data_IF_361147546373
#
_entry.id   IF_361147546373
#
_cell.length_a   1.000
_cell.length_b   1.000
_cell.length_c   1.000
_cell.angle_alpha   90.00
_cell.angle_beta   90.00
_cell.angle_gamma   90.00
#
_symmetry.space_group_name_H-M   'P 1'
#
loop_
_entity.id
_entity.type
_entity.pdbx_description
1 polymer ?
#
# COMPACT_ATOMS: atom_id res chain seq x y z
N UNK A 1 -4.24 17.29 -15.99
CA UNK A 1 -3.22 17.02 -16.58
C UNK A 1 -2.77 16.38 -18.06
N UNK A 2 -3.93 17.34 -18.83
CA UNK A 2 -3.37 17.26 -20.32
C UNK A 2 -2.02 18.50 -20.54
N UNK A 3 -2.48 19.25 -19.94
CA UNK A 3 -1.94 20.33 -20.25
C UNK A 3 -0.54 20.75 -20.11
N UNK A 4 0.52 19.57 -19.19
CA UNK A 4 1.59 20.43 -19.03
C UNK A 4 2.35 18.94 -19.41
N UNK A 5 1.77 17.81 -20.57
CA UNK A 5 2.05 17.28 -21.54
C UNK A 5 2.61 18.16 -22.84
N UNK A 6 1.48 18.55 -23.29
CA UNK A 6 1.61 19.46 -24.81
C UNK A 6 2.91 20.79 -24.10
N UNK A 7 2.98 21.32 -23.22
CA UNK A 7 3.98 22.39 -23.05
C UNK A 7 5.69 22.00 -23.23
N UNK A 8 5.91 20.98 -23.02
CA UNK A 8 6.84 19.92 -23.33
C UNK A 8 6.93 20.04 -24.95
N UNK A 9 5.88 19.36 -25.53
CA UNK A 9 6.55 19.02 -27.11
C UNK A 9 6.26 20.67 -27.87
N UNK A 10 5.74 21.81 -27.11
CA UNK A 10 5.90 22.70 -27.80
C UNK A 10 6.80 23.72 -27.35
N UNK A 11 7.46 23.77 -27.31
CA UNK A 11 8.53 24.37 -26.26
C UNK A 11 10.00 23.88 -26.88
N UNK A 12 10.22 22.55 -27.04
CA UNK A 12 11.33 22.47 -27.50
C UNK A 12 11.83 22.10 -28.73
N UNK A 13 13.10 22.92 -29.61
CA UNK A 13 12.62 23.12 -31.27
C UNK A 13 14.18 21.99 -31.35
N UNK A 14 14.25 21.07 -30.68
CA UNK A 14 15.23 19.82 -30.85
C UNK A 14 14.78 18.22 -30.99
N UNK A 15 14.37 17.98 -32.30
CA UNK A 15 13.68 16.78 -32.65
C UNK A 15 14.42 15.55 -32.21
N UNK A 16 15.35 15.58 -30.87
CA UNK A 16 16.00 14.01 -30.42
C UNK A 16 15.57 14.15 -28.90
N UNK A 17 15.34 15.53 -28.32
CA UNK A 17 14.30 14.95 -27.65
C UNK A 17 13.28 14.75 -26.92
N UNK A 18 12.25 14.31 -28.18
CA UNK A 18 10.61 14.50 -28.18
C UNK A 18 10.88 12.98 -28.32
N UNK A 19 12.28 12.21 -29.08
CA UNK A 19 11.98 10.58 -28.77
C UNK A 19 12.52 10.30 -27.43
N UNK A 20 13.17 11.18 -26.75
CA UNK A 20 13.64 10.09 -25.41
C UNK A 20 12.06 10.39 -24.66
N UNK A 21 10.82 11.18 -24.58
CA UNK A 21 9.86 11.60 -24.29
C UNK A 21 8.87 10.86 -24.59
N UNK A 22 8.78 10.26 -25.71
CA UNK A 22 8.11 9.20 -26.13
C UNK A 22 8.81 7.34 -25.60
N UNK A 23 10.00 7.78 -24.88
CA UNK A 23 10.15 6.19 -24.59
C UNK A 23 9.61 5.75 -23.03
N UNK A 24 9.72 6.67 -22.28
CA UNK A 24 9.20 7.11 -20.94
C UNK A 24 7.37 6.17 -20.82
N UNK A 25 6.24 6.89 -21.60
CA UNK A 25 5.07 5.57 -21.98
C UNK A 25 5.36 4.86 -22.65
N UNK A 26 6.44 4.45 -23.21
CA UNK A 26 6.26 2.74 -23.90
C UNK A 26 6.90 1.97 -22.99
N UNK A 27 7.81 2.29 -22.13
CA UNK A 27 8.85 1.64 -20.98
C UNK A 27 7.41 1.40 -19.75
N UNK A 28 6.90 2.29 -19.42
CA UNK A 28 5.92 2.39 -18.61
C UNK A 28 4.46 1.49 -18.69
N UNK A 29 4.01 1.37 -19.98
CA UNK A 29 3.64 0.12 -20.47
C UNK A 29 3.84 -1.09 -20.27
N UNK A 30 5.21 -1.55 -20.94
CA UNK A 30 6.00 -2.48 -20.68
C UNK A 30 5.80 -2.94 -19.74
N UNK A 31 6.14 -2.11 -18.34
CA UNK A 31 6.50 -2.59 -16.83
C UNK A 31 4.80 -2.66 -16.41
N UNK A 32 4.13 -2.23 -16.65
CA UNK A 32 2.68 -2.43 -16.31
C UNK A 32 2.25 -3.64 -16.56
N UNK A 33 2.25 -4.33 -17.75
CA UNK A 33 1.88 -5.91 -18.11
C UNK A 33 2.96 -6.55 -17.49
N UNK A 34 4.09 -6.07 -17.13
CA UNK A 34 5.01 -7.25 -16.53
C UNK A 34 4.65 -7.53 -15.06
N UNK A 35 4.07 -6.25 -14.69
CA UNK A 35 3.85 -6.19 -13.46
C UNK A 35 2.59 -6.83 -12.66
N UNK A 36 1.52 -6.70 -13.68
CA UNK A 36 0.22 -7.24 -13.77
C UNK A 36 0.65 -8.96 -13.55
N UNK A 37 1.30 -9.87 -14.24
CA UNK A 37 2.07 -11.11 -14.29
C UNK A 37 2.30 -11.30 -13.08
N UNK A 38 3.19 -10.49 -12.45
CA UNK A 38 4.07 -10.44 -10.89
C UNK A 38 2.99 -10.72 -10.14
N UNK A 39 2.32 -9.67 -10.47
CA UNK A 39 0.93 -9.65 -9.08
C UNK A 39 -0.07 -10.78 -8.63
N UNK A 40 -0.09 -11.40 -10.48
CA UNK A 40 -1.26 -12.56 -10.02
C UNK A 40 -0.32 -13.93 -9.36
N UNK A 41 1.01 -13.96 -9.72
CA UNK A 41 1.56 -15.06 -9.77
C UNK A 41 2.11 -14.85 -7.82
N UNK A 42 2.40 -13.32 -7.23
CA UNK A 42 2.20 -13.07 -6.12
C UNK A 42 0.77 -13.76 -5.38
N UNK A 43 0.07 -13.18 -5.92
CA UNK A 43 -1.16 -13.43 -5.17
C UNK A 43 -1.46 -14.76 -4.74
N UNK A 44 -1.50 -15.69 -6.01
CA UNK A 44 -1.68 -17.21 -5.82
C UNK A 44 -0.63 -18.01 -5.15
N UNK A 45 0.63 -17.42 -4.83
CA UNK A 45 1.46 -17.46 -3.47
C UNK A 45 0.78 -17.28 -2.50
N UNK A 46 0.47 -16.01 -1.97
CA UNK A 46 -0.14 -15.82 -0.76
C UNK A 46 -1.53 -16.33 -0.74
N UNK A 47 -2.32 -16.66 -1.42
CA UNK A 47 -3.44 -17.57 -1.35
C UNK A 47 -3.15 -19.00 -0.94
N UNK A 48 -2.08 -19.55 -1.47
CA UNK A 48 -1.02 -20.40 -1.42
C UNK A 48 -1.00 -20.89 0.22
N UNK A 49 0.25 -19.39 0.68
CA UNK A 49 0.65 -19.44 1.87
C UNK A 49 -0.09 -19.04 3.09
N UNK A 50 -0.96 -18.39 3.00
CA UNK A 50 -1.97 -18.29 4.13
C UNK A 50 -3.64 -19.54 3.98
N UNK A 51 -3.17 -20.22 3.68
CA UNK A 51 -4.20 -21.71 3.20
C UNK A 51 -5.38 -21.04 3.41
N UNK A 52 -5.80 -20.23 1.81
CA UNK A 52 -7.00 -18.59 2.05
C UNK A 52 -8.23 -19.55 1.73
N UNK A 53 -7.84 -20.71 1.04
CA UNK A 53 -8.75 -21.67 0.65
C UNK A 53 -9.69 -22.82 1.68
N UNK A 54 -8.79 -23.01 2.77
CA UNK A 54 -8.73 -24.08 3.61
C UNK A 54 -9.43 -23.10 4.73
N UNK A 55 -9.75 -22.12 5.12
CA UNK A 55 -10.05 -21.42 6.34
C UNK A 55 -11.54 -21.05 6.32
N UNK A 56 -12.30 -21.68 6.82
CA UNK A 56 -13.53 -21.22 6.95
C UNK A 56 -13.88 -19.49 7.16
N UNK A 57 -13.12 -18.85 8.40
CA UNK A 57 -13.32 -17.51 8.82
C UNK A 57 -11.97 -16.71 7.56
N UNK A 58 -12.72 -16.20 6.63
CA UNK A 58 -11.38 -15.06 5.97
C UNK A 58 -11.14 -13.95 6.58
N UNK A 59 -11.66 -13.45 7.72
CA UNK A 59 -11.30 -12.04 8.38
C UNK A 59 -9.98 -12.28 8.70
N UNK A 60 -9.07 -12.60 10.20
CA UNK A 60 -7.95 -12.31 9.82
C UNK A 60 -6.83 -12.16 8.78
N UNK A 61 -7.44 -12.91 7.80
CA UNK A 61 -6.32 -12.19 6.70
C UNK A 61 -6.84 -10.99 6.22
N UNK A 62 -8.07 -10.59 5.86
CA UNK A 62 -8.19 -9.33 5.44
C UNK A 62 -7.72 -8.35 6.26
N UNK A 63 -8.12 -8.37 7.89
CA UNK A 63 -7.36 -7.43 8.80
C UNK A 63 -6.11 -7.08 8.83
N UNK A 64 -5.12 -8.24 8.27
CA UNK A 64 -3.69 -8.44 8.55
C UNK A 64 -3.66 -7.51 7.15
N UNK A 65 -4.34 -7.81 5.92
CA UNK A 65 -4.30 -7.54 4.56
C UNK A 65 -4.42 -5.83 4.69
N UNK A 66 -5.46 -5.57 4.93
CA UNK A 66 -6.06 -3.87 5.55
C UNK A 66 -4.80 -3.18 6.05
N UNK A 67 -4.11 -3.46 7.27
CA UNK A 67 -3.22 -3.02 7.76
C UNK A 67 -1.90 -2.97 7.57
N UNK A 68 -1.64 -4.17 6.73
CA UNK A 68 -0.21 -4.12 5.50
C UNK A 68 -0.19 -2.57 4.63
N UNK A 69 -1.62 -3.24 4.17
CA UNK A 69 -1.67 -1.92 2.86
C UNK A 69 -1.43 -0.22 3.31
N UNK A 70 -2.12 0.18 4.36
CA UNK A 70 -2.32 1.23 5.48
C UNK A 70 -0.66 1.60 5.49
N UNK A 71 0.03 0.41 6.11
CA UNK A 71 1.30 0.84 6.54
C UNK A 71 2.46 0.81 5.56
N UNK A 72 2.44 -0.18 4.42
CA UNK A 72 3.14 0.30 3.35
C UNK A 72 3.31 1.56 2.45
N UNK A 73 2.04 2.37 2.33
CA UNK A 73 1.03 3.69 1.88
C UNK A 73 1.94 4.65 2.77
N UNK A 74 1.60 4.31 3.94
CA UNK A 74 2.23 4.99 4.91
C UNK A 74 3.86 5.47 4.93
N UNK A 75 4.74 4.31 4.67
CA UNK A 75 5.85 4.10 4.62
C UNK A 75 6.61 4.60 3.18
N UNK A 76 5.91 4.65 2.12
CA UNK A 76 5.76 4.66 1.11
C UNK A 76 6.22 5.83 0.96
N UNK A 77 5.43 6.50 0.97
CA UNK A 77 4.90 8.07 0.97
C UNK A 77 5.95 8.56 1.67
N UNK A 78 6.53 8.92 3.01
CA UNK A 78 7.22 9.18 3.85
C UNK A 78 8.44 9.39 3.51
N UNK A 79 8.87 8.10 2.93
CA UNK A 79 9.77 7.77 2.10
C UNK A 79 10.73 8.26 1.42
N UNK A 80 9.50 8.40 0.04
CA UNK A 80 9.53 9.10 -1.23
C UNK A 80 9.13 11.00 -1.33
N UNK A 81 8.32 10.80 -0.60
CA UNK A 81 8.36 12.85 -0.26
C UNK A 81 8.81 13.10 0.72
N UNK A 82 8.87 12.70 1.93
CA UNK A 82 8.96 13.08 3.48
C UNK A 82 10.38 12.82 4.30
N UNK A 83 11.36 12.39 2.96
CA UNK A 83 12.77 11.95 3.87
C UNK A 83 13.17 12.97 4.84
N UNK A 84 13.00 13.98 4.20
CA UNK A 84 14.10 15.41 4.52
C UNK A 84 13.26 15.40 6.50
N UNK A 85 12.79 15.19 6.40
CA UNK A 85 11.45 14.89 7.89
C UNK A 85 11.87 14.16 8.96
N UNK A 86 12.77 12.99 8.58
CA UNK A 86 13.00 12.10 9.30
C UNK A 86 14.09 12.19 10.12
N UNK A 87 14.53 13.00 11.36
CA UNK A 87 14.99 13.31 12.33
C UNK A 87 14.91 12.81 13.45
N UNK A 88 13.67 12.45 13.29
CA UNK A 88 13.25 11.63 14.84
C UNK A 88 13.62 10.11 14.90
N UNK A 89 14.49 9.41 15.54
CA UNK A 89 14.37 8.24 15.96
C UNK A 89 13.99 7.89 17.62
N UNK A 90 13.51 6.73 17.51
CA UNK A 90 12.74 6.10 18.37
C UNK A 90 13.24 4.84 19.09
N UNK A 91 13.81 4.81 20.34
CA UNK A 91 14.95 3.29 20.52
C UNK A 91 15.93 2.71 19.10
N UNK A 92 16.43 3.46 18.36
CA UNK A 92 17.19 3.18 17.56
C UNK A 92 16.29 3.24 15.64
N UNK A 93 14.87 2.55 16.19
CA UNK A 93 14.24 3.44 14.98
C UNK A 93 13.54 3.77 14.34
N UNK A 94 13.61 4.46 12.98
CA UNK A 94 12.81 5.79 12.80
C UNK A 94 11.55 5.98 12.94
N UNK A 95 11.39 7.24 13.31
CA UNK A 95 9.48 7.56 14.36
C UNK A 95 8.53 7.25 13.25
N UNK A 96 8.71 7.66 12.28
CA UNK A 96 7.72 7.30 11.08
C UNK A 96 7.11 5.88 10.81
N UNK A 97 8.06 4.83 10.71
CA UNK A 97 8.23 3.64 10.86
C UNK A 97 6.71 3.06 12.63
N UNK A 98 7.45 3.72 13.20
CA UNK A 98 6.49 3.52 14.81
C UNK A 98 4.48 4.16 14.55
N UNK A 99 4.62 5.69 14.06
CA UNK A 99 3.40 5.86 14.06
C UNK A 99 2.09 5.97 12.59
N UNK A 100 3.44 4.55 11.89
CA UNK A 100 2.83 4.05 10.32
C UNK A 100 2.02 2.46 10.97
N UNK A 101 2.95 2.36 12.21
CA UNK A 101 2.62 1.09 12.57
C UNK A 101 1.52 1.50 13.22
N UNK A 102 1.26 2.24 14.36
CA UNK A 102 0.21 2.19 15.13
C UNK A 102 -1.56 3.05 14.35
N UNK A 103 -0.67 3.58 13.09
CA UNK A 103 -1.93 4.32 11.98
C UNK A 103 -2.75 2.91 11.79
N UNK A 104 -1.43 2.26 11.24
CA UNK A 104 -2.24 1.06 10.19
C UNK A 104 -3.27 -0.17 11.49
N UNK A 105 -2.41 -0.23 12.39
CA UNK A 105 -2.94 -1.35 13.59
C UNK A 105 -4.82 -0.56 13.52
N UNK A 106 -4.14 0.93 14.32
CA UNK A 106 -6.05 1.68 14.47
C UNK A 106 -6.91 1.28 13.36
N UNK A 107 -6.67 1.66 12.05
CA UNK A 107 -7.66 1.37 10.57
C UNK A 107 -7.83 -0.26 10.36
N UNK A 108 -6.66 -1.36 11.12
CA UNK A 108 -7.95 -2.66 10.89
C UNK A 108 -8.92 -2.66 12.12
N UNK A 109 -8.79 -1.93 13.23
CA UNK A 109 -9.49 -2.04 14.54
C UNK A 109 -10.89 -1.33 13.59
N UNK A 110 -10.25 -0.49 13.36
CA UNK A 110 -11.97 0.84 12.39
C UNK A 110 -12.48 -0.13 11.48
N UNK A 111 -11.88 -0.83 10.57
CA UNK A 111 -12.05 -2.25 9.53
C UNK A 111 -13.15 -2.85 10.09
N UNK A 112 -12.54 -3.55 11.51
CA UNK A 112 -12.82 -4.17 12.30
C UNK A 112 -14.17 -3.95 12.51
N UNK A 113 -14.74 -2.41 13.25
CA UNK A 113 -15.84 -2.07 13.63
C UNK A 113 -16.74 -2.03 12.78
N UNK A 114 -16.42 -1.54 11.77
CA UNK A 114 -17.42 -1.19 10.76
C UNK A 114 -18.13 -2.73 9.76
N UNK A 115 -17.02 -3.32 9.52
CA UNK A 115 -17.63 -4.99 8.70
C UNK A 115 -17.89 -5.80 9.79
N UNK A 116 -17.66 -6.04 10.59
CA UNK A 116 -17.71 -7.00 11.48
C UNK A 116 -18.62 -6.73 12.86
N UNK A 117 -19.76 -5.54 13.23
CA UNK A 117 -19.98 -5.21 14.59
C UNK A 117 -20.80 -6.65 14.92
N UNK A 118 -21.13 -7.33 14.45
CA UNK A 118 -21.84 -8.79 15.44
C UNK A 118 -21.45 -9.33 16.40
N UNK A 119 -19.65 -9.55 16.03
CA UNK A 119 -18.95 -10.32 17.51
C UNK A 119 -18.26 -9.61 17.90
N UNK A 120 -17.98 -8.37 18.08
CA UNK A 120 -17.46 -7.00 19.31
C UNK A 120 -18.18 -7.37 20.35
N UNK A 121 -19.58 -7.39 20.31
CA UNK A 121 -19.91 -7.59 21.16
C UNK A 121 -20.18 -8.76 22.46
N UNK A 122 -19.87 -9.78 21.90
CA UNK A 122 -19.93 -11.25 22.15
C UNK A 122 -18.81 -11.94 23.05
N UNK A 123 -17.71 -10.80 22.45
CA UNK A 123 -16.14 -11.46 23.11
C UNK A 123 -15.88 -10.75 24.47
N UNK A 124 -16.48 -9.91 25.19
CA UNK A 124 -16.11 -9.52 26.33
C UNK A 124 -16.57 -10.71 26.99
N UNK A 125 -15.50 -10.82 27.29
CA UNK A 125 -15.41 -11.71 28.60
C UNK A 125 -16.24 -11.44 29.84
N UNK A 126 -17.05 -12.05 30.16
CA UNK A 126 -18.21 -11.81 31.26
C UNK A 126 -17.43 -11.91 32.26
N UNK A 127 -16.61 -10.79 33.03
CA UNK A 127 -16.04 -10.81 34.25
C UNK A 127 -17.34 -11.58 35.36
N UNK A 128 -16.69 -12.93 35.60
CA UNK A 128 -17.76 -13.46 36.89
C UNK A 128 -17.52 -12.86 37.89
N UNK A 129 -18.44 -12.74 38.45
CA UNK A 129 -18.47 -12.18 39.65
C UNK A 129 -18.21 -13.48 41.02
#
# INVERSE_FOLDING_TARGET
MACSITSIFKATPYSWLTIDVLHIPVIFIVFLVLTYFIAEDVRDTFKKVFRFQQRKDKRPIWQVGVGMIFYFSQVGFVEVFVRNLMVFDLGGMPMYLVFSFMNAFLMTVIYEEIFYPKLSKNQTPKLHN
#
